data_IF_134984942376
#
_entry.id   IF_134984942376
#
_cell.length_a   1.000
_cell.length_b   1.000
_cell.length_c   1.000
_cell.angle_alpha   90.00
_cell.angle_beta   90.00
_cell.angle_gamma   90.00
#
_symmetry.space_group_name_H-M   'P 1'
#
loop_
_entity.id
_entity.type
_entity.pdbx_description
1 polymer ?
#
# COMPACT_ATOMS: atom_id res chain seq x y z
N UNK A 1 4.88 -41.42 -65.52
CA UNK A 1 5.62 -39.99 -67.00
C UNK A 1 5.03 -38.84 -65.61
N UNK A 2 6.16 -38.27 -65.00
CA UNK A 2 6.20 -36.97 -64.44
C UNK A 2 4.86 -36.47 -63.86
N UNK A 3 4.53 -36.23 -62.71
CA UNK A 3 5.64 -34.65 -62.01
C UNK A 3 5.00 -34.55 -60.40
N UNK A 4 5.96 -33.75 -60.04
CA UNK A 4 6.02 -33.51 -58.33
C UNK A 4 4.68 -32.76 -57.73
N UNK A 5 4.82 -32.94 -56.07
CA UNK A 5 4.66 -32.24 -55.19
C UNK A 5 3.37 -30.89 -55.50
N UNK A 6 2.24 -31.59 -54.24
CA UNK A 6 2.07 -29.85 -53.24
C UNK A 6 1.91 -30.72 -52.17
N UNK A 7 2.76 -30.41 -51.06
CA UNK A 7 2.29 -30.95 -49.59
C UNK A 7 1.62 -29.58 -48.99
N UNK A 8 0.08 -29.59 -48.97
CA UNK A 8 -0.46 -28.80 -47.92
C UNK A 8 -1.13 -29.44 -46.46
N UNK A 9 -0.58 -30.17 -45.81
CA UNK A 9 -1.37 -30.55 -44.13
C UNK A 9 -1.73 -29.56 -43.81
N UNK A 10 -3.86 -30.00 -43.87
CA UNK A 10 -4.15 -28.76 -43.52
C UNK A 10 -4.26 -29.28 -41.64
N UNK A 11 -3.35 -29.26 -41.41
CA UNK A 11 -3.43 -28.91 -39.30
C UNK A 11 -4.73 -27.92 -38.82
N UNK A 12 -5.65 -28.57 -38.93
CA UNK A 12 -6.52 -27.98 -38.33
C UNK A 12 -5.97 -27.62 -36.52
N UNK A 13 -5.47 -26.55 -36.36
CA UNK A 13 -4.95 -25.72 -34.99
C UNK A 13 -5.95 -25.81 -34.18
N UNK A 14 -6.04 -26.22 -33.21
CA UNK A 14 -6.92 -26.23 -31.71
C UNK A 14 -7.48 -24.60 -31.66
N UNK A 15 -8.25 -24.05 -31.31
CA UNK A 15 -8.58 -22.88 -30.22
C UNK A 15 -8.00 -22.95 -29.16
N UNK A 16 -6.61 -22.35 -28.62
CA UNK A 16 -6.29 -22.04 -28.13
C UNK A 16 -6.88 -21.29 -27.37
N UNK A 17 -7.54 -21.58 -25.91
CA UNK A 17 -8.60 -20.59 -25.53
C UNK A 17 -6.95 -19.98 -24.36
N UNK A 18 -6.63 -18.45 -24.93
CA UNK A 18 -5.82 -18.09 -23.92
C UNK A 18 -6.53 -17.36 -22.88
N UNK A 19 -7.03 -18.10 -21.94
CA UNK A 19 -7.64 -17.19 -20.72
C UNK A 19 -6.56 -15.89 -20.43
N UNK A 20 -7.20 -14.62 -21.21
CA UNK A 20 -6.98 -13.48 -20.28
C UNK A 20 -7.47 -13.54 -19.06
N UNK A 21 -6.48 -13.18 -18.29
CA UNK A 21 -6.24 -12.83 -16.76
C UNK A 21 -7.17 -11.36 -17.07
N UNK A 22 -8.51 -10.99 -16.42
CA UNK A 22 -9.12 -9.94 -16.35
C UNK A 22 -8.16 -8.99 -15.56
N UNK A 23 -7.64 -8.10 -16.09
CA UNK A 23 -6.98 -7.69 -14.85
C UNK A 23 -8.27 -6.47 -14.79
N UNK A 24 -8.50 -6.68 -13.80
CA UNK A 24 -9.61 -5.89 -12.75
C UNK A 24 -8.81 -4.93 -12.51
N UNK A 25 -8.34 -3.74 -12.81
CA UNK A 25 -7.69 -2.48 -12.53
C UNK A 25 -8.43 -1.67 -12.79
N UNK A 26 -9.86 -1.77 -11.77
CA UNK A 26 -10.84 -0.36 -12.57
C UNK A 26 -10.96 0.04 -10.69
N UNK A 27 -10.16 0.78 -10.73
CA UNK A 27 -11.03 1.94 -9.30
C UNK A 27 -10.80 1.59 -7.76
N UNK A 28 -9.58 1.34 -7.67
CA UNK A 28 -9.11 1.28 -6.24
C UNK A 28 -8.86 3.28 -6.56
N UNK A 29 -9.98 3.84 -6.23
CA UNK A 29 -9.18 5.36 -6.63
C UNK A 29 -7.86 5.58 -5.58
N UNK A 30 -6.66 5.79 -6.80
CA UNK A 30 -5.60 6.63 -6.13
C UNK A 30 -6.32 8.01 -5.90
N UNK A 31 -7.45 8.28 -5.14
CA UNK A 31 -7.57 9.39 -4.68
C UNK A 31 -6.06 9.87 -3.68
N UNK A 32 -5.21 10.56 -5.27
CA UNK A 32 -4.42 10.99 -4.96
C UNK A 32 -4.45 12.99 -4.34
N UNK A 33 -5.63 12.76 -3.50
CA UNK A 33 -5.38 13.55 -2.30
C UNK A 33 -3.76 14.01 -2.29
N UNK A 34 -3.24 14.90 -2.65
CA UNK A 34 -1.83 15.50 -1.88
C UNK A 34 -2.27 15.12 -0.91
N UNK A 35 -2.90 13.99 0.44
CA UNK A 35 -2.37 13.28 1.43
C UNK A 35 -0.77 13.39 2.20
N UNK A 36 -0.34 14.57 2.28
CA UNK A 36 1.16 14.66 2.61
C UNK A 36 0.58 13.57 3.92
N UNK A 37 0.99 11.71 3.50
CA UNK A 37 0.03 10.82 4.56
C UNK A 37 1.46 11.45 5.65
N UNK A 38 0.31 11.79 7.07
CA UNK A 38 1.02 11.92 8.33
C UNK A 38 2.33 10.86 8.18
N UNK A 39 3.51 10.85 8.43
CA UNK A 39 4.37 9.97 8.05
C UNK A 39 4.74 9.02 9.05
N UNK A 40 3.67 7.74 9.08
CA UNK A 40 3.11 6.52 9.48
C UNK A 40 4.62 5.79 9.83
N UNK A 41 4.86 6.48 11.02
CA UNK A 41 6.83 5.76 11.35
C UNK A 41 6.53 4.43 12.18
N UNK A 42 7.26 3.52 12.18
CA UNK A 42 7.16 2.10 13.20
C UNK A 42 7.33 2.76 14.22
N UNK A 43 6.22 1.48 14.73
CA UNK A 43 6.69 2.03 16.78
C UNK A 43 7.88 1.54 17.15
N UNK A 44 8.22 1.60 18.38
CA UNK A 44 9.18 0.99 18.95
C UNK A 44 8.44 0.05 19.98
N UNK A 45 9.69 -1.12 19.95
CA UNK A 45 8.82 -2.21 20.74
C UNK A 45 8.00 -1.87 22.52
N UNK A 46 7.41 -1.98 22.77
CA UNK A 46 6.97 -2.09 24.05
C UNK A 46 8.19 -2.44 24.88
N UNK A 47 8.61 -1.25 25.64
CA UNK A 47 9.43 -1.55 26.98
C UNK A 47 9.28 -0.66 28.40
N UNK A 48 7.74 -0.14 28.55
CA UNK A 48 7.21 -0.08 29.84
C UNK A 48 7.17 -0.86 30.98
N UNK A 49 7.38 -0.87 31.53
CA UNK A 49 7.89 -1.55 33.11
C UNK A 49 6.27 -1.54 33.37
N UNK A 50 5.71 -2.37 34.21
CA UNK A 50 4.35 -2.72 35.50
C UNK A 50 3.69 -1.65 35.36
N UNK A 51 4.72 -0.63 36.46
CA UNK A 51 3.90 0.78 36.77
C UNK A 51 3.39 1.64 35.93
N UNK A 52 4.85 1.98 34.88
CA UNK A 52 3.85 3.11 33.82
C UNK A 52 2.93 2.60 33.22
N UNK A 53 3.09 1.15 32.73
CA UNK A 53 1.25 0.41 32.45
C UNK A 53 0.23 0.95 32.79
N UNK A 54 0.44 0.50 34.05
CA UNK A 54 -0.56 0.81 35.25
C UNK A 54 -1.03 2.01 35.31
N UNK A 55 -0.71 2.99 35.35
CA UNK A 55 -0.44 4.51 35.38
C UNK A 55 -0.74 5.01 34.16
N UNK A 56 -0.79 4.70 32.77
CA UNK A 56 -0.50 5.29 31.42
C UNK A 56 -2.44 6.14 31.49
N UNK A 57 -2.59 7.38 31.19
CA UNK A 57 -3.59 7.96 31.15
C UNK A 57 -4.24 7.60 29.35
N UNK A 58 -5.68 7.21 29.74
CA UNK A 58 -6.50 7.63 28.54
C UNK A 58 -6.28 8.92 27.51
N UNK A 59 -6.04 8.87 26.54
CA UNK A 59 -6.07 9.69 25.60
C UNK A 59 -7.53 10.23 24.70
N UNK A 60 -8.13 11.30 24.59
CA UNK A 60 -9.10 11.14 23.98
C UNK A 60 -8.65 12.56 22.98
N UNK A 61 -9.17 12.76 21.85
CA UNK A 61 -8.43 13.34 20.43
C UNK A 61 -9.65 14.14 20.49
N UNK A 62 -9.77 15.44 20.50
CA UNK A 62 -11.09 16.31 19.44
C UNK A 62 -10.18 16.53 18.02
N UNK A 63 -11.69 15.99 16.94
CA UNK A 63 -11.47 15.93 15.34
C UNK A 63 -10.30 16.80 14.81
N UNK A 64 -10.45 18.07 15.54
CA UNK A 64 -9.96 19.34 14.66
C UNK A 64 -7.93 19.20 15.52
N UNK A 65 -7.45 18.29 15.75
CA UNK A 65 -6.34 17.92 16.32
C UNK A 65 -5.41 16.95 15.41
N UNK A 66 -4.66 16.90 15.63
CA UNK A 66 -3.35 15.75 14.84
C UNK A 66 -3.50 14.14 15.58
N UNK A 67 -3.33 13.03 15.28
CA UNK A 67 -2.97 12.19 16.45
C UNK A 67 -1.74 11.65 16.80
N UNK A 68 -1.42 11.23 17.81
CA UNK A 68 -0.40 10.57 17.75
C UNK A 68 0.54 9.59 17.35
N UNK A 69 1.43 9.96 16.71
CA UNK A 69 2.52 9.14 15.49
C UNK A 69 3.82 9.08 15.99
N UNK A 70 4.49 7.97 15.65
CA UNK A 70 6.04 7.68 16.46
C UNK A 70 6.72 8.80 16.13
N UNK A 71 7.82 9.42 16.68
CA UNK A 71 9.26 10.31 16.74
C UNK A 71 10.01 9.57 15.71
N UNK A 72 10.28 8.42 16.16
CA UNK A 72 11.44 7.24 15.73
C UNK A 72 11.21 6.07 15.72
N UNK A 73 11.73 5.45 14.69
CA UNK A 73 11.19 3.73 14.59
C UNK A 73 12.90 3.29 15.02
N UNK A 74 12.41 2.11 15.09
CA UNK A 74 13.42 1.04 15.43
C UNK A 74 14.84 0.84 15.18
N UNK A 75 15.15 1.66 13.76
CA UNK A 75 16.28 1.79 12.97
C UNK A 75 16.59 2.99 13.49
N UNK A 76 16.04 4.21 14.36
CA UNK A 76 16.32 4.96 14.27
C UNK A 76 16.29 6.48 13.65
N UNK A 77 15.36 6.41 12.81
CA UNK A 77 15.35 7.38 11.76
C UNK A 77 13.87 8.01 12.40
N UNK A 78 13.76 9.40 12.05
CA UNK A 78 13.13 10.39 13.05
C UNK A 78 12.09 10.68 11.62
N UNK A 79 10.87 11.05 12.50
CA UNK A 79 9.99 11.73 11.84
C UNK A 79 9.74 13.04 12.04
N UNK A 80 9.43 13.55 10.94
CA UNK A 80 10.07 15.06 10.32
C UNK A 80 9.24 15.67 11.00
N UNK A 81 7.60 15.48 11.37
CA UNK A 81 6.30 16.46 11.96
C UNK A 81 6.23 17.66 10.51
N UNK A 82 5.16 17.90 10.23
CA UNK A 82 4.53 18.81 9.97
C UNK A 82 4.47 20.51 10.28
N UNK A 83 5.21 21.61 9.14
CA UNK A 83 4.72 22.87 9.57
C UNK A 83 3.25 23.36 10.19
N UNK A 84 3.72 24.29 10.94
CA UNK A 84 2.05 24.65 11.57
C UNK A 84 1.29 25.08 10.62
N UNK A 85 0.09 24.92 10.72
CA UNK A 85 -1.35 25.04 9.65
C UNK A 85 -1.19 23.95 8.70
N UNK A 86 -0.04 23.19 8.31
CA UNK A 86 -0.29 22.11 7.39
C UNK A 86 -1.67 20.91 7.67
N UNK A 87 -2.20 20.67 8.78
CA UNK A 87 -2.72 19.93 9.10
C UNK A 87 -4.09 20.40 8.14
N UNK A 88 -4.28 19.35 7.15
CA UNK A 88 -6.19 19.48 6.33
C UNK A 88 -7.35 19.42 7.11
N UNK A 89 -7.87 21.22 7.48
CA UNK A 89 -8.97 20.96 8.03
C UNK A 89 -9.71 21.25 6.94
#
# INVERSE_FOLDING_TARGET
>A
MHSLAAVLLIGGSLLSAKATPIAIVQGLSEDTANITARDLRGSLPVSASTLEHRFQPVTDFDTDGCYYTSAIDPDGSLNQGLSAGKGNR
#
